data_IF_986123872813
#
_entry.id   IF_986123872813
#
_cell.length_a   1.000
_cell.length_b   1.000
_cell.length_c   1.000
_cell.angle_alpha   90.00
_cell.angle_beta   90.00
_cell.angle_gamma   90.00
#
_symmetry.space_group_name_H-M   'P 1'
#
loop_
_entity.id
_entity.type
_entity.pdbx_description
1 polymer ?
#
# COMPACT_ATOMS: atom_id res chain seq x y z
N UNK A 1 8.94 -34.21 46.25
CA UNK A 1 8.02 -33.48 45.37
C UNK A 1 8.79 -33.32 44.14
N UNK A 2 7.85 -34.59 43.17
CA UNK A 2 7.91 -34.54 42.01
C UNK A 2 7.68 -33.74 40.89
N UNK A 3 8.66 -32.61 40.19
CA UNK A 3 7.55 -31.70 39.07
C UNK A 3 7.24 -32.43 37.93
N UNK A 4 6.27 -32.51 37.55
CA UNK A 4 6.29 -32.96 36.19
C UNK A 4 6.36 -32.19 35.13
N UNK A 5 7.30 -32.62 33.95
CA UNK A 5 7.41 -31.22 33.15
C UNK A 5 6.76 -31.89 32.12
N UNK A 6 6.24 -30.40 31.53
CA UNK A 6 4.92 -30.48 30.75
C UNK A 6 5.82 -30.81 29.09
N UNK A 7 5.19 -31.42 28.29
CA UNK A 7 5.69 -31.47 27.15
C UNK A 7 5.60 -30.67 26.00
N UNK A 8 6.72 -29.66 25.79
CA UNK A 8 6.73 -28.83 25.33
C UNK A 8 6.10 -29.33 23.23
N UNK A 9 5.21 -28.92 23.32
CA UNK A 9 4.61 -29.57 21.90
C UNK A 9 5.17 -28.33 21.04
N UNK A 10 5.87 -29.53 19.78
CA UNK A 10 6.37 -29.06 18.44
C UNK A 10 5.67 -28.08 18.05
N UNK A 11 6.27 -27.04 16.95
CA UNK A 11 5.36 -26.39 16.54
C UNK A 11 4.59 -26.47 15.15
N UNK A 12 3.52 -26.38 15.64
CA UNK A 12 2.69 -27.15 14.13
C UNK A 12 3.12 -26.20 12.61
N UNK A 13 3.69 -26.49 11.95
CA UNK A 13 4.79 -26.06 10.52
C UNK A 13 2.95 -25.50 10.03
N UNK A 14 2.47 -23.93 9.80
CA UNK A 14 1.13 -23.85 8.92
C UNK A 14 1.44 -24.52 7.71
N UNK A 15 -0.04 -24.89 7.77
CA UNK A 15 -0.12 -25.63 5.99
C UNK A 15 -0.19 -24.80 5.22
N UNK A 16 0.41 -24.64 3.91
CA UNK A 16 0.45 -24.27 2.61
C UNK A 16 -1.13 -23.62 2.45
N UNK A 17 -1.31 -22.62 1.86
CA UNK A 17 -2.60 -22.36 1.65
C UNK A 17 -2.99 -23.07 0.61
N UNK A 18 -4.45 -23.98 0.75
CA UNK A 18 -5.01 -25.18 0.30
C UNK A 18 -5.62 -24.55 -1.58
N UNK A 19 -4.71 -24.67 -3.02
CA UNK A 19 -4.78 -24.57 -4.06
C UNK A 19 -6.24 -25.10 -4.29
N UNK A 20 -7.47 -24.78 -3.64
CA UNK A 20 -8.91 -24.77 -3.81
C UNK A 20 -9.72 -24.19 -4.06
N UNK A 21 -9.31 -23.29 -5.10
CA UNK A 21 -9.93 -21.80 -5.26
C UNK A 21 -10.95 -22.22 -6.57
N UNK A 22 -12.37 -21.84 -6.30
CA UNK A 22 -13.33 -21.62 -7.19
C UNK A 22 -12.66 -19.76 -7.61
N UNK A 23 -11.93 -20.16 -9.06
CA UNK A 23 -12.15 -18.65 -9.54
C UNK A 23 -13.10 -17.38 -8.92
N UNK A 24 -12.11 -16.35 -9.23
CA UNK A 24 -13.10 -14.93 -9.05
C UNK A 24 -13.75 -14.72 -10.12
N UNK A 25 -14.70 -13.73 -9.34
CA UNK A 25 -16.43 -13.45 -10.59
C UNK A 25 -15.77 -13.11 -12.21
N UNK A 26 -15.92 -12.25 -13.07
CA UNK A 26 -15.53 -11.48 -14.51
C UNK A 26 -15.76 -10.27 -13.81
N UNK A 27 -16.86 -9.58 -12.82
CA UNK A 27 -16.60 -8.80 -12.63
C UNK A 27 -15.62 -8.18 -11.32
N UNK A 28 -15.02 -9.19 -10.37
CA UNK A 28 -14.00 -8.62 -9.99
C UNK A 28 -12.32 -8.24 -10.54
N UNK A 29 -12.45 -9.98 -11.92
CA UNK A 29 -11.71 -9.26 -12.64
C UNK A 29 -11.47 -8.12 -13.45
N UNK A 30 -12.62 -7.86 -13.91
CA UNK A 30 -12.79 -6.38 -14.55
C UNK A 30 -12.56 -5.18 -13.39
N UNK A 31 -12.45 -5.01 -12.64
CA UNK A 31 -12.56 -4.22 -11.53
C UNK A 31 -10.94 -4.46 -11.45
N UNK A 32 -10.37 -5.36 -11.10
CA UNK A 32 -9.24 -5.36 -10.91
C UNK A 32 -8.02 -4.66 -11.73
N UNK A 33 -8.83 -4.62 -13.33
CA UNK A 33 -8.05 -4.81 -14.31
C UNK A 33 -8.21 -3.23 -14.49
N UNK A 34 -9.52 -2.42 -14.53
CA UNK A 34 -9.59 -0.59 -14.57
C UNK A 34 -8.98 -0.30 -13.52
N UNK A 35 -8.84 -0.79 -12.32
CA UNK A 35 -8.31 0.07 -11.15
C UNK A 35 -6.73 0.31 -11.37
N UNK A 36 -6.05 -1.00 -11.77
CA UNK A 36 -4.70 -1.28 -12.00
C UNK A 36 -4.42 -0.17 -13.27
N UNK A 37 -5.62 -0.45 -13.85
CA UNK A 37 -4.75 0.63 -15.54
C UNK A 37 -5.24 1.73 -15.05
N UNK A 38 -6.23 2.49 -14.11
CA UNK A 38 -6.10 3.85 -13.27
C UNK A 38 -5.22 4.03 -13.01
N UNK A 39 -4.36 3.58 -11.92
CA UNK A 39 -3.19 3.61 -11.52
C UNK A 39 -2.39 3.63 -11.76
N UNK A 40 -1.71 2.81 -13.11
CA UNK A 40 -0.85 2.91 -13.68
C UNK A 40 -0.85 4.06 -15.28
N UNK A 41 -1.88 4.53 -15.76
CA UNK A 41 -1.89 5.82 -16.55
C UNK A 41 -2.22 7.10 -15.29
N UNK A 42 -2.95 7.05 -14.36
CA UNK A 42 -2.45 7.90 -13.25
C UNK A 42 -1.22 8.31 -12.96
N UNK A 43 -0.21 7.65 -12.95
CA UNK A 43 0.92 7.16 -12.22
C UNK A 43 2.23 7.32 -13.62
N UNK A 44 1.78 7.30 -14.69
CA UNK A 44 2.83 7.80 -16.01
C UNK A 44 2.46 9.08 -16.12
N UNK A 45 0.88 9.50 -16.17
CA UNK A 45 0.98 10.65 -16.50
C UNK A 45 2.00 12.09 -15.58
N UNK A 46 1.25 11.49 -13.94
CA UNK A 46 2.33 12.39 -12.78
C UNK A 46 3.75 12.32 -13.38
N UNK A 47 4.16 11.09 -13.61
CA UNK A 47 5.60 10.86 -14.20
C UNK A 47 6.31 12.08 -15.33
N UNK A 48 5.08 12.17 -16.46
CA UNK A 48 5.41 12.83 -17.73
C UNK A 48 5.17 14.59 -17.13
N UNK A 49 4.55 15.04 -15.79
CA UNK A 49 4.44 16.60 -15.61
C UNK A 49 5.32 16.25 -14.68
N UNK A 50 6.30 15.31 -14.15
CA UNK A 50 7.68 16.03 -12.98
C UNK A 50 8.47 17.19 -13.42
N UNK A 51 8.93 18.17 -12.82
CA UNK A 51 9.64 19.07 -12.86
C UNK A 51 8.63 20.39 -14.12
N UNK A 52 7.49 20.32 -14.03
CA UNK A 52 6.65 21.18 -14.76
C UNK A 52 5.94 21.62 -14.00
N UNK A 53 4.80 20.44 -13.73
CA UNK A 53 3.43 21.03 -12.66
C UNK A 53 3.29 20.58 -11.42
N UNK A 54 4.32 19.02 -11.47
CA UNK A 54 4.65 18.51 -10.17
C UNK A 54 6.30 19.11 -9.97
N UNK A 55 6.55 18.85 -8.37
CA UNK A 55 7.42 19.53 -8.08
C UNK A 55 7.59 18.63 -6.94
N UNK A 56 9.47 18.58 -6.25
CA UNK A 56 9.67 18.08 -5.09
C UNK A 56 9.79 16.85 -5.71
N UNK A 57 9.86 15.37 -4.06
CA UNK A 57 9.71 14.45 -4.62
C UNK A 57 8.57 13.80 -5.49
N UNK A 58 8.51 12.96 -6.43
CA UNK A 58 7.84 12.47 -7.08
C UNK A 58 8.10 10.62 -6.81
N UNK A 59 7.25 9.64 -6.10
CA UNK A 59 7.04 7.97 -6.13
C UNK A 59 6.28 7.51 -6.40
N UNK A 60 6.42 7.38 -7.71
CA UNK A 60 5.63 6.25 -8.62
C UNK A 60 5.37 5.26 -8.39
N UNK A 61 4.42 4.02 -8.23
CA UNK A 61 4.03 2.81 -7.52
C UNK A 61 4.24 2.11 -8.88
N UNK A 62 4.15 2.50 -9.94
CA UNK A 62 4.37 1.36 -11.10
C UNK A 62 4.63 -0.21 -11.20
N UNK A 63 4.49 -0.94 -11.13
CA UNK A 63 4.60 -2.38 -11.55
C UNK A 63 3.90 -2.99 -10.13
N UNK A 64 3.36 -2.23 -9.14
CA UNK A 64 3.18 -2.76 -7.89
C UNK A 64 1.14 -2.90 -7.75
N UNK A 65 1.06 -2.14 -9.31
CA UNK A 65 -0.48 -2.35 -8.53
C UNK A 65 -1.56 -3.19 -8.13
N UNK A 66 -0.90 -4.71 -8.44
CA UNK A 66 -1.70 -5.74 -7.99
C UNK A 66 -2.19 -5.97 -6.13
N UNK A 67 -0.97 -5.19 -5.60
CA UNK A 67 -1.02 -4.89 -4.47
C UNK A 67 -2.66 -4.30 -4.08
N UNK A 68 -2.69 -2.97 -4.69
CA UNK A 68 -3.32 -2.10 -3.70
C UNK A 68 -4.76 -2.82 -4.61
N UNK A 69 -4.97 -3.15 -5.90
CA UNK A 69 -6.19 -3.77 -6.69
C UNK A 69 -6.73 -5.11 -5.82
N UNK A 70 -5.61 -5.56 -5.20
CA UNK A 70 -6.22 -7.15 -4.45
C UNK A 70 -6.48 -6.71 -2.90
N UNK A 71 -5.64 -5.81 -2.50
CA UNK A 71 -5.97 -5.06 -1.08
C UNK A 71 -7.94 -4.04 -1.49
N UNK A 72 -8.35 -3.46 -2.33
CA UNK A 72 -9.41 -3.31 -2.25
C UNK A 72 -10.51 -4.14 -1.97
N UNK A 73 -9.96 -5.08 -2.71
CA UNK A 73 -11.82 -6.03 -3.30
C UNK A 73 -11.35 -6.87 -1.87
N UNK A 74 -10.35 -7.00 -0.88
CA UNK A 74 -10.06 -8.37 0.23
C UNK A 74 -10.58 -7.23 2.04
N UNK A 75 -10.64 -5.72 1.54
CA UNK A 75 -11.22 -5.08 2.98
C UNK A 75 -12.26 -4.56 2.94
N UNK A 76 -12.96 -4.54 4.11
CA UNK A 76 -14.44 -3.81 4.67
C UNK A 76 -14.40 -2.46 4.46
N UNK A 77 -15.59 -1.91 4.26
CA UNK A 77 -16.18 -0.52 4.82
C UNK A 77 -15.49 -0.10 6.94
N UNK A 78 -14.63 0.76 6.36
CA UNK A 78 -14.56 1.20 7.79
C UNK A 78 -13.16 0.42 8.21
N UNK A 79 -12.75 0.00 7.61
CA UNK A 79 -11.03 -0.61 7.42
C UNK A 79 -10.48 0.74 7.07
N UNK A 80 -8.83 0.61 8.27
CA UNK A 80 -7.73 1.69 8.26
C UNK A 80 -6.92 1.19 7.40
N UNK A 81 -5.96 2.16 6.47
CA UNK A 81 -4.74 1.98 5.33
C UNK A 81 -4.22 3.52 6.41
N UNK A 82 -2.29 2.85 6.34
CA UNK A 82 -1.35 3.74 6.46
C UNK A 82 -0.45 3.29 5.74
N UNK A 83 0.58 3.92 5.10
CA UNK A 83 1.17 3.78 4.07
C UNK A 83 2.68 4.51 4.36
N UNK A 84 3.54 4.26 3.35
CA UNK A 84 5.18 4.72 3.49
C UNK A 84 4.59 5.72 2.67
N UNK A 85 5.66 6.90 2.23
CA UNK A 85 5.63 7.89 1.12
C UNK A 85 5.41 7.55 -0.48
N UNK A 86 5.25 5.73 -1.05
CA UNK A 86 4.91 5.60 -2.21
C UNK A 86 3.37 5.00 -2.01
N UNK A 87 2.22 5.79 -1.90
CA UNK A 87 1.53 6.17 -1.10
C UNK A 87 -0.46 6.80 -2.65
N UNK A 88 0.41 7.01 -3.24
CA UNK A 88 -0.37 7.09 -4.75
C UNK A 88 -1.62 6.28 -4.99
N UNK A 89 -1.27 5.02 -5.41
CA UNK A 89 -2.36 3.90 -5.33
C UNK A 89 -3.26 3.23 -4.17
N UNK A 90 -2.16 3.18 -3.05
CA UNK A 90 -3.14 2.99 -2.17
C UNK A 90 -4.21 4.26 -1.49
N UNK A 91 -3.83 5.44 -2.12
CA UNK A 91 -5.02 6.68 -2.04
C UNK A 91 -6.30 6.40 -2.76
N UNK A 92 -5.65 5.97 -4.24
CA UNK A 92 -6.43 5.69 -5.40
C UNK A 92 -7.99 4.33 -4.76
N UNK A 93 -7.25 3.39 -4.36
CA UNK A 93 -7.43 2.16 -3.69
C UNK A 93 -8.45 2.00 -2.60
N UNK A 94 -8.17 3.22 -1.81
CA UNK A 94 -9.21 3.51 -1.05
C UNK A 94 -10.31 4.97 -1.07
N UNK A 95 -10.38 5.11 -2.46
CA UNK A 95 -11.14 5.79 -3.18
C UNK A 95 -11.32 7.42 -2.71
N UNK A 96 -10.20 8.01 -2.37
CA UNK A 96 -10.11 9.05 -3.04
C UNK A 96 -9.92 9.39 -4.51
N UNK A 97 -10.45 10.14 -5.15
CA UNK A 97 -10.81 10.60 -6.23
C UNK A 97 -9.32 11.01 -6.93
N UNK A 98 -9.31 10.46 -8.23
CA UNK A 98 -7.79 10.63 -8.66
C UNK A 98 -7.24 12.55 -9.24
N UNK A 99 -8.68 12.71 -9.20
CA UNK A 99 -8.64 14.64 -9.18
C UNK A 99 -7.89 14.86 -8.24
N UNK A 100 -8.15 14.36 -7.25
CA UNK A 100 -7.48 15.10 -5.65
C UNK A 100 -6.08 14.65 -5.30
N UNK A 101 -6.05 13.50 -6.12
CA UNK A 101 -4.63 12.77 -5.51
C UNK A 101 -3.75 14.03 -6.93
N UNK A 102 -4.40 14.22 -7.96
CA UNK A 102 -3.30 14.71 -9.06
C UNK A 102 -3.52 16.45 -8.24
N UNK A 103 -4.42 16.58 -7.94
CA UNK A 103 -4.43 18.29 -6.95
C UNK A 103 -3.52 18.77 -5.92
N UNK A 104 -2.94 17.25 -5.26
CA UNK A 104 -2.19 17.21 -4.04
C UNK A 104 -0.87 17.47 -4.96
N UNK A 105 -1.05 16.62 -5.83
CA UNK A 105 0.71 16.41 -6.64
C UNK A 105 1.20 17.93 -7.26
N UNK A 106 0.34 18.65 -7.73
CA UNK A 106 0.32 20.24 -8.12
C UNK A 106 0.39 21.09 -6.91
N UNK A 107 0.36 20.41 -5.42
CA UNK A 107 0.05 21.64 -4.52
C UNK A 107 -1.01 22.18 -4.36
N UNK A 108 -2.31 22.35 -4.82
CA UNK A 108 -3.00 23.01 -4.52
C UNK A 108 -3.98 22.75 -3.53
N UNK A 109 -4.72 23.31 -3.39
CA UNK A 109 -5.96 23.75 -2.34
C UNK A 109 -7.31 22.41 -2.72
N UNK A 110 -7.01 22.17 -3.56
CA UNK A 110 -8.13 20.96 -3.78
C UNK A 110 -7.67 19.52 -3.40
N UNK A 111 -6.16 19.16 -3.48
CA UNK A 111 -5.87 18.56 -3.06
C UNK A 111 -6.03 17.46 -1.69
N UNK A 112 -6.17 16.15 -1.72
CA UNK A 112 -6.57 15.86 -0.93
C UNK A 112 -5.79 16.06 0.60
N UNK A 113 -4.71 16.57 0.82
CA UNK A 113 -4.12 16.96 1.76
C UNK A 113 -4.12 18.64 1.55
N UNK A 114 -4.92 19.18 1.03
CA UNK A 114 -4.56 20.93 0.89
C UNK A 114 -3.67 21.26 -0.18
N UNK A 115 -2.86 20.52 -0.46
CA UNK A 115 -1.61 20.77 -1.65
C UNK A 115 -0.64 21.08 -0.75
N UNK A 116 -0.54 20.43 0.82
CA UNK A 116 0.56 21.03 1.58
C UNK A 116 1.33 19.40 2.04
N UNK A 117 0.91 18.06 1.46
CA UNK A 117 1.15 16.61 1.34
C UNK A 117 2.18 15.96 0.23
N UNK A 118 2.08 16.81 -0.79
CA UNK A 118 2.66 16.69 -1.77
C UNK A 118 2.46 14.84 -2.24
N UNK A 119 3.70 14.34 -2.96
CA UNK A 119 3.78 13.04 -3.12
C UNK A 119 3.64 11.96 -2.12
N UNK A 120 3.96 12.57 -0.89
CA UNK A 120 4.21 11.64 0.23
C UNK A 120 3.85 11.91 1.45
N UNK A 121 2.34 12.44 1.16
CA UNK A 121 2.02 12.53 2.63
C UNK A 121 0.33 13.03 2.14
N UNK A 122 -0.47 12.03 1.52
CA UNK A 122 -1.48 12.33 1.18
C UNK A 122 -2.63 11.33 2.33
N UNK A 123 -3.68 12.27 2.99
CA UNK A 123 -4.93 11.76 3.93
C UNK A 123 -5.95 12.24 3.23
N UNK A 124 -6.61 10.74 4.33
CA UNK A 124 -8.18 10.98 3.81
C UNK A 124 -8.64 10.74 5.06
N UNK A 125 -9.29 11.38 6.25
CA UNK A 125 -10.22 10.53 7.44
C UNK A 125 -11.39 10.08 6.58
N UNK A 126 -12.25 10.75 5.73
CA UNK A 126 -13.58 9.81 4.96
C UNK A 126 -13.10 9.15 4.43
N UNK A 127 -12.25 8.45 3.42
CA UNK A 127 -11.88 7.37 2.79
C UNK A 127 -10.84 6.48 4.38
N UNK A 128 -10.56 6.88 5.18
CA UNK A 128 -9.97 5.96 6.25
C UNK A 128 -8.54 5.90 5.62
N UNK A 129 -8.16 6.65 5.11
CA UNK A 129 -6.48 6.34 4.44
C UNK A 129 -6.00 7.43 5.73
N UNK A 130 -4.54 6.84 6.21
CA UNK A 130 -3.80 7.37 7.26
C UNK A 130 -2.90 8.21 7.14
N UNK A 131 -2.81 7.74 5.39
CA UNK A 131 -1.36 8.86 4.83
C UNK A 131 -0.38 7.61 4.30
N UNK A 132 0.64 8.79 3.88
CA UNK A 132 1.77 8.30 3.22
C UNK A 132 2.55 9.68 4.51
N UNK A 133 3.88 8.64 4.76
CA UNK A 133 5.04 8.94 5.71
C UNK A 133 6.45 8.69 4.97
N UNK A 134 6.75 9.53 4.97
CA UNK A 134 8.45 10.35 3.99
C UNK A 134 9.18 9.67 5.73
N UNK A 135 8.92 9.28 7.12
CA UNK A 135 10.10 9.04 7.90
C UNK A 135 9.88 7.46 7.70
N UNK A 136 10.86 6.73 6.93
CA UNK A 136 10.96 5.37 6.72
C UNK A 136 10.60 4.30 8.11
N UNK A 137 9.56 4.08 8.41
CA UNK A 137 9.67 3.21 9.49
C UNK A 137 8.48 3.82 10.77
N UNK A 138 8.22 5.02 10.45
CA UNK A 138 7.53 5.62 11.13
C UNK A 138 6.14 4.98 11.75
N UNK A 139 5.51 4.90 10.48
CA UNK A 139 4.19 4.37 10.19
C UNK A 139 3.54 3.13 11.03
N UNK A 140 5.05 2.36 11.26
CA UNK A 140 4.83 0.70 11.62
C UNK A 140 4.22 1.14 13.38
N UNK A 141 5.03 2.36 14.00
CA UNK A 141 4.40 2.05 15.27
C UNK A 141 2.63 3.21 15.37
N UNK A 142 2.80 3.65 14.49
CA UNK A 142 1.38 4.30 14.09
C UNK A 142 0.00 3.59 13.80
N UNK A 143 0.44 2.49 12.72
CA UNK A 143 -0.54 1.50 12.56
C UNK A 143 -1.03 1.28 13.78
N UNK A 144 0.02 0.51 14.53
CA UNK A 144 -0.71 -0.44 15.64
C UNK A 144 -1.32 0.14 16.83
N UNK A 145 -0.92 1.72 16.74
CA UNK A 145 -1.95 2.66 17.49
C UNK A 145 -3.49 3.26 17.10
N UNK A 146 -3.64 3.05 15.49
CA UNK A 146 -4.81 2.69 15.25
C UNK A 146 -5.64 1.68 15.54
N UNK A 147 -4.94 0.82 15.10
CA UNK A 147 -5.19 -0.47 15.21
C UNK A 147 -5.53 -1.12 16.94
N UNK A 148 -5.03 -0.23 17.78
CA UNK A 148 -5.28 -0.02 19.41
C UNK A 148 -6.61 0.92 19.68
N UNK A 149 -6.50 1.78 19.10
CA UNK A 149 -7.83 2.76 19.09
C UNK A 149 -9.37 1.81 18.77
N UNK A 150 -9.17 1.02 17.69
CA UNK A 150 -10.37 0.08 16.79
C UNK A 150 -10.58 -0.52 17.94
N UNK A 151 -9.32 -1.36 18.38
CA UNK A 151 -9.51 -2.48 19.85
C UNK A 151 -10.71 -1.63 20.83
N UNK A 152 -9.91 -0.66 21.15
CA UNK A 152 -10.01 0.38 22.61
C UNK A 152 -11.72 0.47 22.53
N UNK A 153 -12.09 1.07 21.19
CA UNK A 153 -13.90 1.40 20.41
C UNK A 153 -14.02 -0.08 20.60
N UNK A 154 -14.08 -1.19 20.59
CA UNK A 154 -14.89 -2.80 20.16
C UNK A 154 -15.02 -2.19 19.02
N UNK A 155 -14.87 -1.97 17.88
CA UNK A 155 -15.19 -1.77 16.31
C UNK A 155 -14.84 -3.70 15.87
N UNK A 156 -15.22 -3.56 14.56
CA UNK A 156 -14.73 -4.67 14.16
C UNK A 156 -13.70 -4.52 12.83
N UNK A 157 -13.33 -3.15 12.85
CA UNK A 157 -12.66 -2.97 11.59
C UNK A 157 -10.96 -2.96 12.02
N UNK A 158 -9.98 -3.15 11.14
CA UNK A 158 -8.73 -3.68 11.12
C UNK A 158 -7.73 -2.15 10.77
N UNK A 159 -6.58 -2.35 11.05
CA UNK A 159 -5.39 -1.65 10.36
C UNK A 159 -5.02 -2.15 9.65
N UNK A 160 -4.23 -1.96 8.11
CA UNK A 160 -3.69 -2.43 7.17
C UNK A 160 -2.44 -1.34 6.87
N UNK A 161 -1.36 -1.79 7.64
CA UNK A 161 0.26 -0.94 7.70
C UNK A 161 0.99 -1.60 6.83
N UNK A 162 1.39 -0.82 5.79
CA UNK A 162 2.02 -0.80 4.72
C UNK A 162 3.63 -0.78 4.96
N UNK A 163 4.05 -1.03 4.59
CA UNK A 163 5.84 -0.84 4.78
C UNK A 163 6.76 -0.95 3.45
N UNK A 164 7.81 -0.72 3.35
CA UNK A 164 8.99 -1.39 2.18
C UNK A 164 9.64 -1.97 2.68
N UNK A 165 10.70 -2.69 1.83
CA UNK A 165 11.89 -3.90 2.64
C UNK A 165 12.87 -3.10 2.83
N UNK A 166 13.09 -1.85 3.05
CA UNK A 166 14.06 -1.07 3.94
C UNK A 166 13.51 -0.76 5.00
N UNK A 167 12.50 -0.63 5.57
CA UNK A 167 11.78 0.15 6.73
C UNK A 167 11.98 -1.50 7.23
N UNK A 168 11.71 -2.23 7.63
CA UNK A 168 11.76 -3.86 8.46
C UNK A 168 12.84 -4.15 8.95
N UNK A 169 13.93 -2.82 8.77
CA UNK A 169 15.66 -2.95 9.26
C UNK A 169 15.39 -1.76 10.53
N UNK A 170 13.95 -0.99 10.69
CA UNK A 170 13.94 -0.02 11.63
C UNK A 170 13.76 -0.74 13.10
N UNK A 171 14.13 -0.26 13.68
CA UNK A 171 14.08 -0.92 15.54
C UNK A 171 12.61 -0.90 15.87
N UNK A 172 11.91 0.02 15.39
CA UNK A 172 10.11 0.48 16.24
C UNK A 172 9.76 -0.73 15.42
N UNK A 173 9.75 -1.53 14.30
CA UNK A 173 9.10 -3.10 13.76
C UNK A 173 9.35 -3.97 14.58
N UNK A 174 10.22 -4.24 15.38
CA UNK A 174 10.44 -5.23 16.43
C UNK A 174 9.97 -4.85 17.49
N UNK A 175 9.52 -3.18 17.84
CA UNK A 175 8.84 -2.95 19.39
C UNK A 175 7.48 -3.26 18.62
N UNK A 176 6.90 -2.67 17.84
CA UNK A 176 5.28 -2.62 17.57
C UNK A 176 5.37 -4.13 17.34
N UNK A 177 5.97 -5.11 16.69
CA UNK A 177 5.51 -6.46 16.32
C UNK A 177 5.50 -6.63 17.95
N UNK A 178 5.98 -6.79 18.85
CA UNK A 178 6.03 -7.37 20.12
C UNK A 178 4.63 -6.72 21.33
N UNK A 179 4.53 -5.30 20.94
CA UNK A 179 3.13 -4.49 21.08
C UNK A 179 2.00 -4.95 20.63
N UNK A 180 2.06 -5.30 19.58
CA UNK A 180 0.82 -5.83 18.45
C UNK A 180 0.57 -7.37 18.94
N UNK A 181 1.41 -8.18 19.39
CA UNK A 181 1.19 -9.65 19.53
C UNK A 181 0.74 -9.51 20.99
N UNK A 182 1.41 -8.91 21.89
CA UNK A 182 0.96 -8.92 23.32
C UNK A 182 -0.17 -8.29 23.75
N UNK A 183 -0.77 -7.25 22.98
CA UNK A 183 -2.04 -6.52 23.07
C UNK A 183 -3.23 -7.55 21.70
N UNK A 184 -2.70 -8.04 20.98
CA UNK A 184 -3.68 -8.64 20.28
C UNK A 184 -3.82 -7.69 19.46
N UNK A 185 -3.85 -6.92 18.78
CA UNK A 185 -3.71 -6.12 17.51
C UNK A 185 -4.54 -6.45 16.86
N UNK A 186 -5.55 -5.87 16.25
CA UNK A 186 -6.46 -5.95 15.08
C UNK A 186 -5.62 -5.27 13.67
N UNK A 187 -4.47 -5.65 13.27
CA UNK A 187 -3.48 -5.21 12.79
C UNK A 187 -3.08 -6.49 11.21
N UNK A 188 -2.80 -6.07 10.17
CA UNK A 188 -1.81 -6.70 9.34
C UNK A 188 -0.49 -6.27 9.15
N UNK A 189 0.38 -6.32 9.38
CA UNK A 189 1.46 -5.94 8.53
C UNK A 189 1.61 -5.90 7.31
N UNK A 190 2.00 -4.93 6.12
CA UNK A 190 2.53 -5.44 4.88
C UNK A 190 3.77 -5.08 4.55
N UNK A 191 5.00 -5.88 4.31
CA UNK A 191 5.95 -5.52 3.72
C UNK A 191 5.48 -5.41 2.22
N UNK A 192 6.38 -4.55 1.30
CA UNK A 192 5.82 -4.63 0.25
C UNK A 192 7.60 -4.57 -0.67
N UNK A 193 8.21 -5.65 -0.64
CA UNK A 193 9.17 -6.08 -1.22
C UNK A 193 9.52 -6.04 -2.63
N UNK A 194 10.07 -4.60 -3.34
CA UNK A 194 9.94 -4.60 -4.75
C UNK A 194 11.98 -4.87 -4.75
N UNK A 195 12.33 -5.44 -3.87
CA UNK A 195 14.10 -5.87 -3.98
C UNK A 195 14.76 -4.79 -3.67
N UNK A 196 14.48 -3.41 -3.59
CA UNK A 196 15.26 -2.21 -3.13
C UNK A 196 15.13 -1.32 -2.31
N UNK A 197 15.39 -1.16 -1.10
CA UNK A 197 15.54 0.31 -0.06
C UNK A 197 16.48 1.38 -1.35
N UNK A 198 15.45 1.87 -1.70
CA UNK A 198 16.51 3.04 -2.94
C UNK A 198 17.67 2.76 -3.41
N UNK A 199 18.31 2.50 -3.58
CA UNK A 199 19.29 1.70 -4.69
C UNK A 199 20.03 0.21 -4.09
N UNK A 200 20.12 -0.13 -2.69
CA UNK A 200 20.64 -1.16 -2.25
C UNK A 200 19.71 -2.40 -1.90
N UNK A 201 19.98 -3.84 -2.49
CA UNK A 201 19.27 -4.70 -2.73
C UNK A 201 19.20 -5.20 -1.46
N UNK A 202 17.30 -5.92 -1.02
CA UNK A 202 17.49 -7.02 0.49
C UNK A 202 18.87 -7.70 0.48
N UNK A 203 18.89 -8.38 -0.45
CA UNK A 203 20.47 -9.58 -0.05
C UNK A 203 21.62 -8.83 0.25
N UNK A 204 21.83 -7.28 -0.38
CA UNK A 204 22.73 -6.75 0.77
C UNK A 204 22.62 -6.42 2.06
N UNK A 205 21.18 -6.00 2.44
CA UNK A 205 20.96 -5.96 3.76
C UNK A 205 20.67 -6.62 4.70
N UNK A 206 20.62 -8.16 4.56
CA UNK A 206 20.10 -9.09 5.08
C UNK A 206 20.81 -10.26 4.90
N UNK A 207 20.88 -11.41 6.32
CA UNK A 207 21.56 -12.64 5.84
C UNK A 207 20.43 -13.68 5.69
N UNK A 208 18.84 -13.17 6.08
CA UNK A 208 17.07 -14.00 5.62
C UNK A 208 16.89 -12.78 4.68
N UNK A 209 16.98 -13.26 3.64
CA UNK A 209 15.98 -12.32 2.24
C UNK A 209 14.52 -13.20 2.61
N UNK A 210 14.24 -13.84 3.15
CA UNK A 210 12.61 -14.20 3.25
C UNK A 210 12.57 -13.00 4.32
N UNK A 211 11.87 -12.32 4.20
CA UNK A 211 11.40 -11.15 4.82
C UNK A 211 10.73 -11.07 6.01
N UNK A 212 9.22 -12.31 5.62
CA UNK A 212 8.18 -12.94 6.29
C UNK A 212 8.90 -13.57 7.33
N UNK A 213 10.05 -14.53 7.49
CA UNK A 213 10.36 -15.39 8.86
C UNK A 213 10.37 -14.21 9.80
N UNK A 214 10.66 -12.84 9.78
CA UNK A 214 10.99 -11.94 11.14
C UNK A 214 9.62 -12.54 11.93
N UNK A 215 8.41 -12.44 11.60
CA UNK A 215 7.20 -12.99 12.46
C UNK A 215 7.87 -14.11 13.22
N UNK A 216 8.19 -15.24 12.85
CA UNK A 216 8.59 -16.29 13.34
C UNK A 216 8.67 -15.63 14.88
N UNK A 217 9.83 -14.72 15.37
CA UNK A 217 10.29 -14.51 16.50
C UNK A 217 9.38 -13.93 17.54
N UNK A 218 8.42 -13.71 17.14
CA UNK A 218 7.00 -12.90 17.71
C UNK A 218 5.72 -14.64 17.69
N UNK A 219 6.27 -14.98 17.31
CA UNK A 219 4.87 -16.48 16.82
C UNK A 219 3.81 -15.45 15.94
N UNK A 220 4.00 -14.63 15.44
CA UNK A 220 3.07 -14.06 14.32
C UNK A 220 3.35 -14.52 13.08
N UNK A 221 1.24 -15.22 12.71
CA UNK A 221 1.60 -15.58 11.33
C UNK A 221 1.92 -15.04 10.47
N UNK A 222 2.76 -15.52 9.78
CA UNK A 222 3.89 -14.47 9.09
C UNK A 222 3.69 -15.78 7.25
N UNK A 223 3.54 -14.87 6.56
CA UNK A 223 3.92 -15.67 4.83
C UNK A 223 4.15 -14.41 3.72
N UNK A 224 4.50 -15.30 2.82
CA UNK A 224 5.33 -14.92 1.65
C UNK A 224 3.71 -14.58 0.64
N UNK A 225 3.97 -13.79 -0.34
CA UNK A 225 2.82 -13.87 -1.12
C UNK A 225 3.46 -13.23 -2.94
N UNK A 226 2.97 -13.68 -3.27
CA UNK A 226 3.22 -13.39 -4.99
C UNK A 226 2.37 -11.66 -5.14
N UNK A 227 3.02 -10.73 -5.14
CA UNK A 227 2.30 -9.72 -5.78
C UNK A 227 2.30 -9.19 -7.05
N UNK A 228 2.59 -9.76 -7.95
CA UNK A 228 2.33 -9.52 -9.04
C UNK A 228 1.41 -10.42 -9.54
N UNK A 229 0.26 -10.82 -8.43
CA UNK A 229 -1.35 -11.90 -8.71
C UNK A 229 -2.31 -10.95 -7.73
N UNK A 230 -2.98 -10.45 -8.34
CA UNK A 230 -4.25 -9.72 -7.89
C UNK A 230 -4.61 -11.04 -6.67
N UNK A 231 -5.07 -12.08 -7.42
CA UNK A 231 -5.72 -13.29 -6.61
C UNK A 231 -4.56 -13.49 -5.42
N UNK A 232 -3.65 -13.41 -5.08
CA UNK A 232 -2.98 -14.15 -4.75
C UNK A 232 -3.04 -13.16 -3.19
N UNK A 233 -2.93 -11.74 -3.85
CA UNK A 233 -2.84 -10.85 -2.90
C UNK A 233 -4.22 -10.40 -1.85
N UNK A 234 -5.20 -10.76 -3.03
CA UNK A 234 -6.46 -10.69 -2.26
C UNK A 234 -6.58 -12.05 -1.41
N UNK A 235 -6.28 -12.86 -1.92
CA UNK A 235 -6.62 -14.31 -0.59
C UNK A 235 -5.95 -14.19 0.65
N UNK A 236 -4.92 -13.84 0.62
CA UNK A 236 -3.43 -13.16 1.45
C UNK A 236 -4.24 -12.33 2.45
N UNK A 237 -4.48 -11.25 1.88
CA UNK A 237 -5.20 -9.78 3.01
C UNK A 237 -6.57 -10.14 3.64
N UNK A 238 -7.21 -11.22 2.62
CA UNK A 238 -8.57 -11.79 3.50
C UNK A 238 -8.33 -13.01 4.31
N UNK A 239 -7.40 -13.65 4.39
CA UNK A 239 -7.57 -14.33 5.54
C UNK A 239 -6.85 -14.43 6.58
N UNK A 240 -5.85 -12.61 6.37
CA UNK A 240 -5.19 -12.13 7.37
C UNK A 240 -6.24 -11.00 7.99
N UNK A 241 -7.20 -10.72 7.00
CA UNK A 241 -8.09 -9.50 7.57
C UNK A 241 -9.50 -10.44 9.13
N UNK A 242 -9.28 -11.56 8.34
CA UNK A 242 -10.29 -12.79 8.93
C UNK A 242 -9.51 -12.95 10.61
N UNK A 243 -8.75 -13.34 10.33
CA UNK A 243 -7.30 -13.33 11.75
C UNK A 243 -7.47 -11.99 12.76
N UNK A 244 -6.84 -10.66 11.84
CA UNK A 244 -7.02 -10.17 12.85
C UNK A 244 -8.23 -9.57 13.30
N UNK A 245 -9.38 -9.46 12.75
CA UNK A 245 -10.53 -8.79 13.17
C UNK A 245 -10.79 -10.28 14.76
N UNK A 246 -10.21 -11.31 14.79
CA UNK A 246 -9.89 -12.33 15.84
C UNK A 246 -8.75 -11.85 16.87
N UNK A 247 -8.55 -10.73 16.76
CA UNK A 247 -7.51 -10.21 17.16
C UNK A 247 -6.20 -11.14 17.39
N UNK A 248 -5.96 -11.41 16.11
CA UNK A 248 -4.22 -12.25 16.08
C UNK A 248 -3.55 -11.26 14.88
N UNK A 249 -2.65 -10.75 15.16
CA UNK A 249 -1.93 -9.95 13.86
C UNK A 249 -1.43 -10.89 13.08
N UNK A 250 -1.09 -10.42 11.77
CA UNK A 250 -0.24 -10.94 11.05
C UNK A 250 0.25 -10.61 10.12
N UNK A 251 1.80 -10.96 9.26
CA UNK A 251 2.92 -10.51 9.13
C UNK A 251 2.84 -10.76 7.29
N UNK A 252 2.66 -9.96 6.64
CA UNK A 252 2.97 -10.39 5.08
C UNK A 252 4.01 -10.01 4.42
N UNK A 253 4.71 -10.52 3.77
CA UNK A 253 5.58 -10.18 2.64
C UNK A 253 4.76 -10.13 1.46
N UNK A 254 4.99 -9.03 0.82
CA UNK A 254 4.20 -9.32 -1.36
C UNK A 254 6.08 -8.86 -1.66
N UNK A 255 6.05 -9.97 -2.60
CA UNK A 255 7.05 -9.91 -3.01
C UNK A 255 6.46 -9.22 -4.73
N UNK A 256 7.00 -7.93 -4.79
CA UNK A 256 6.85 -6.97 -6.27
C UNK A 256 8.07 -6.50 -6.45
N UNK A 257 7.59 -6.06 -7.92
CA UNK A 257 8.73 -4.95 -8.29
C UNK A 257 8.32 -3.99 -9.10
N UNK A 258 9.16 -3.00 -8.53
CA UNK A 258 9.06 -1.22 -8.64
C UNK A 258 9.91 -0.89 -10.43
N UNK A 259 9.15 -0.43 -11.26
CA UNK A 259 9.41 -0.66 -12.66
C UNK A 259 10.42 0.50 -12.74
N UNK A 260 9.88 1.84 -12.01
CA UNK A 260 10.66 2.89 -12.49
C UNK A 260 11.96 3.17 -11.16
N UNK A 261 12.56 4.30 -10.87
CA UNK A 261 13.92 4.13 -9.83
C UNK A 261 13.07 4.88 -8.52
N UNK A 262 13.89 4.91 -7.70
CA UNK A 262 13.29 5.19 -6.23
C UNK A 262 12.29 6.45 -5.99
N UNK A 263 12.81 7.54 -7.13
CA UNK A 263 12.05 8.29 -7.74
C UNK A 263 12.40 8.66 -8.77
N UNK A 264 11.73 9.97 -9.15
CA UNK A 264 11.94 10.32 -10.68
C UNK A 264 13.06 10.79 -11.00
N UNK A 265 13.60 11.34 -9.82
CA UNK A 265 15.04 11.59 -9.94
C UNK A 265 16.28 10.67 -10.05
N UNK A 266 15.87 9.39 -9.09
CA UNK A 266 16.54 8.15 -9.43
C UNK A 266 16.62 7.78 -10.70
N UNK A 267 17.97 7.66 -11.42
CA UNK A 267 18.04 7.29 -12.91
C UNK A 267 18.39 5.44 -12.64
N UNK A 268 17.98 4.91 -11.44
CA UNK A 268 18.03 3.57 -11.35
C UNK A 268 19.32 2.45 -12.06
N UNK A 269 20.06 3.07 -11.73
CA UNK A 269 21.74 2.63 -12.42
C UNK A 269 21.76 1.36 -11.24
N UNK A 270 21.66 0.84 -10.45
CA UNK A 270 21.45 0.21 -9.47
C UNK A 270 21.25 -1.38 -9.53
N UNK A 271 20.45 -1.59 -11.16
CA UNK A 271 19.95 -3.02 -11.34
C UNK A 271 20.49 -2.81 -13.22
N UNK A 272 20.14 -4.24 -13.76
CA UNK A 272 20.46 -4.40 -15.48
C UNK A 272 18.89 -4.10 -15.99
N UNK A 273 18.91 -3.96 -16.97
CA UNK A 273 17.95 -3.48 -17.87
C UNK A 273 17.54 -5.34 -18.28
N UNK A 274 17.88 -6.25 -18.02
CA UNK A 274 17.64 -7.40 -18.28
C UNK A 274 16.47 -8.09 -17.18
N UNK A 275 16.86 -7.41 -15.68
CA UNK A 275 15.99 -7.98 -14.45
C UNK A 275 14.76 -7.20 -14.62
N UNK A 276 15.04 -5.96 -15.01
CA UNK A 276 13.59 -4.95 -15.01
C UNK A 276 12.89 -6.06 -16.42
N UNK A 277 13.28 -6.36 -17.76
CA UNK A 277 12.49 -6.91 -18.38
C UNK A 277 11.99 -8.28 -18.06
N UNK A 278 12.77 -8.77 -17.31
CA UNK A 278 11.93 -10.11 -16.61
C UNK A 278 10.76 -9.83 -16.18
N UNK A 279 11.11 -8.80 -15.21
CA UNK A 279 9.43 -8.79 -14.05
C UNK A 279 8.13 -7.81 -15.38
N UNK A 280 8.55 -7.11 -16.34
CA UNK A 280 7.69 -6.77 -17.16
C UNK A 280 6.86 -7.95 -17.86
N UNK A 281 7.74 -8.53 -18.53
CA UNK A 281 7.21 -9.75 -18.99
C UNK A 281 5.85 -11.23 -18.06
N UNK A 282 6.05 -10.23 -16.71
CA UNK A 282 5.03 -10.60 -15.56
C UNK A 282 4.16 -9.57 -15.02
N UNK A 283 3.75 -8.45 -15.86
CA UNK A 283 3.38 -7.43 -15.66
C UNK A 283 1.47 -7.90 -15.41
N UNK A 284 1.47 -7.18 -13.63
CA UNK A 284 -0.03 -7.25 -13.50
C UNK A 284 -1.18 -7.31 -13.70
N UNK A 285 -1.21 -6.55 -14.62
CA UNK A 285 -2.17 -5.45 -15.83
C UNK A 285 -2.38 -6.99 -16.93
N UNK A 286 -1.21 -6.95 -17.28
CA UNK A 286 -1.22 -8.05 -18.57
C UNK A 286 -1.66 -9.39 -17.97
N UNK A 287 -1.38 -9.86 -17.11
CA UNK A 287 -2.07 -11.22 -16.32
C UNK A 287 -3.54 -11.04 -16.33
N UNK A 288 -4.36 -10.28 -15.59
CA UNK A 288 -5.61 -9.47 -15.65
C UNK A 288 -5.93 -9.72 -16.65
N UNK A 289 -5.58 -9.22 -17.82
CA UNK A 289 -6.11 -9.10 -18.63
C UNK A 289 -6.25 -10.72 -20.12
N UNK A 290 -5.11 -11.03 -19.85
CA UNK A 290 -4.89 -11.89 -20.29
C UNK A 290 -5.82 -13.30 -19.57
N UNK A 291 -6.49 -13.29 -18.50
CA UNK A 291 -7.41 -13.96 -17.81
C UNK A 291 -8.56 -13.62 -18.07
N UNK A 292 -9.04 -12.55 -18.02
CA UNK A 292 -10.51 -11.81 -18.83
C UNK A 292 -10.47 -12.29 -20.19
N UNK A 293 -9.35 -12.46 -21.24
CA UNK A 293 -10.03 -12.57 -22.38
C UNK A 293 -9.58 -14.16 -22.66
N UNK A 294 -8.68 -15.31 -21.72
CA UNK A 294 -8.93 -16.43 -21.80
C UNK A 294 -10.41 -17.03 -21.67
N UNK A 295 -10.84 -16.40 -20.07
CA UNK A 295 -12.28 -16.96 -19.76
C UNK A 295 -13.39 -16.06 -20.47
N UNK A 296 -13.04 -15.42 -21.38
CA UNK A 296 -14.44 -14.51 -21.84
C UNK A 296 -15.18 -13.65 -21.15
N UNK A 297 -14.50 -13.42 -20.34
CA UNK A 297 -14.95 -12.45 -18.90
C UNK A 297 -15.41 -10.83 -19.98
N UNK A 298 -14.77 -10.49 -21.04
CA UNK A 298 -15.40 -9.32 -21.62
C UNK A 298 -15.25 -9.42 -23.29
N UNK A 299 -15.92 -8.81 -24.01
CA UNK A 299 -15.00 -8.23 -25.37
C UNK A 299 -14.52 -7.18 -25.27
N UNK A 300 -14.00 -7.16 -26.50
CA UNK A 300 -12.57 -6.56 -26.96
C UNK A 300 -13.09 -4.91 -26.75
N UNK A 301 -14.92 -4.66 -26.98
CA UNK A 301 -15.20 -3.18 -27.10
C UNK A 301 -15.30 -2.78 -25.27
N UNK A 302 -15.80 -3.79 -25.15
CA UNK A 302 -15.47 -3.65 -23.67
C UNK A 302 -14.27 -3.20 -22.81
N UNK A 303 -13.14 -3.82 -23.23
CA UNK A 303 -11.91 -3.74 -23.11
C UNK A 303 -11.60 -2.55 -23.39
N UNK A 304 -12.05 -1.89 -24.31
CA UNK A 304 -11.44 -0.75 -24.95
C UNK A 304 -12.52 0.38 -24.41
N UNK A 305 -13.17 0.03 -24.25
CA UNK A 305 -14.45 1.56 -22.74
C UNK A 305 -13.48 1.23 -21.90
N UNK A 306 -13.06 0.18 -21.15
CA UNK A 306 -12.58 0.52 -19.73
C UNK A 306 -11.15 1.15 -20.15
N UNK A 307 -10.54 1.51 -21.26
CA UNK A 307 -9.23 2.39 -21.75
C UNK A 307 -9.67 3.26 -21.74
N UNK A 308 -10.75 4.12 -22.45
CA UNK A 308 -11.23 4.98 -22.95
C UNK A 308 -11.52 5.76 -21.78
N UNK A 309 -12.42 5.60 -20.83
CA UNK A 309 -13.27 5.49 -19.58
C UNK A 309 -11.71 6.37 -18.64
N UNK A 310 -11.10 5.13 -18.45
CA UNK A 310 -9.64 5.10 -17.81
C UNK A 310 -8.93 6.30 -17.68
N UNK A 311 -8.80 6.41 -19.34
CA UNK A 311 -8.27 8.06 -20.23
C UNK A 311 -8.50 9.37 -19.67
N UNK A 312 -10.07 9.14 -19.96
CA UNK A 312 -10.80 10.10 -19.71
C UNK A 312 -10.45 10.73 -18.02
N UNK A 313 -10.85 9.82 -16.75
CA UNK A 313 -10.29 10.05 -15.96
C UNK A 313 -9.12 10.89 -15.28
N UNK A 314 -8.24 10.11 -16.18
CA UNK A 314 -6.61 10.81 -15.51
C UNK A 314 -6.85 12.30 -16.57
N UNK A 315 -7.21 12.61 -17.90
CA UNK A 315 -7.13 13.76 -18.55
C UNK A 315 -7.72 14.38 -17.02
N UNK A 316 -9.18 14.19 -16.97
CA UNK A 316 -9.84 15.13 -16.20
C UNK A 316 -9.55 15.38 -15.12
N UNK A 317 -8.55 14.50 -14.28
CA UNK A 317 -7.66 14.89 -13.43
C UNK A 317 -6.67 16.16 -13.21
N UNK A 318 -5.91 16.00 -14.82
CA UNK A 318 -5.17 16.79 -15.25
C UNK A 318 -5.36 18.16 -14.77
N UNK A 319 -6.46 18.34 -15.56
CA UNK A 319 -7.33 19.63 -15.81
C UNK A 319 -7.91 20.25 -14.69
N UNK A 320 -8.51 19.36 -13.40
CA UNK A 320 -9.00 19.94 -12.75
C UNK A 320 -8.03 20.31 -11.48
N UNK A 321 -6.67 19.64 -11.78
CA UNK A 321 -5.58 19.98 -11.04
C UNK A 321 -5.21 21.37 -11.59
N UNK A 322 -4.86 21.74 -12.63
CA UNK A 322 -4.50 22.76 -13.18
C UNK A 322 -5.55 24.43 -12.97
N UNK A 323 -6.81 23.84 -12.98
CA UNK A 323 -7.89 25.15 -12.94
C UNK A 323 -7.75 25.08 -11.45
N UNK A 324 -7.55 24.62 -10.69
CA UNK A 324 -7.69 24.59 -9.03
C UNK A 324 -6.59 26.02 -8.52
N UNK A 325 -6.94 26.41 -7.43
CA UNK A 325 -6.15 27.45 -6.82
C UNK A 325 -5.20 26.76 -6.01
N UNK A 326 -4.16 28.03 -5.71
CA UNK A 326 -2.81 27.29 -4.65
C UNK A 326 -3.99 27.91 -3.24
N UNK A 327 -2.99 27.06 -2.15
CA UNK A 327 -3.63 27.38 -0.76
C UNK A 327 -3.41 28.99 -0.49
N UNK A 328 -4.01 29.52 0.22
CA UNK A 328 -3.81 30.39 0.69
C UNK A 328 -2.06 30.63 1.67
N UNK A 329 -1.50 31.67 1.62
CA UNK A 329 -0.08 31.33 2.61
C UNK A 329 -0.61 31.76 3.85
N UNK A 330 -1.42 32.08 4.17
CA UNK A 330 -1.94 31.77 5.51
C UNK A 330 -2.00 30.33 6.01
N UNK A 331 -2.21 29.51 5.39
CA UNK A 331 -2.47 27.62 5.07
C UNK A 331 -1.27 27.25 6.25
N UNK A 332 0.13 28.02 6.15
CA UNK A 332 1.22 27.24 6.79
C UNK A 332 1.44 27.13 8.14
N UNK A 333 -0.15 28.34 8.51
CA UNK A 333 -0.46 27.99 10.10
C UNK A 333 -1.14 27.33 10.52
N UNK A 334 -1.84 26.03 9.64
CA UNK A 334 -3.40 25.91 9.84
C UNK A 334 -2.41 23.95 10.11
N UNK A 335 -3.85 23.48 10.44
CA UNK A 335 -3.57 21.91 9.68
C UNK A 335 -2.32 21.15 11.46
N UNK A 336 -1.60 22.24 12.47
CA UNK A 336 -0.47 21.69 13.15
C UNK A 336 -1.19 20.41 14.15
N UNK A 337 -1.96 21.44 14.64
CA UNK A 337 -2.92 20.27 15.79
C UNK A 337 -3.95 20.66 16.09
N UNK A 338 -4.71 19.84 16.39
CA UNK A 338 -6.46 19.51 16.40
C UNK A 338 -7.03 20.57 17.03
N UNK A 339 -6.39 21.36 18.18
CA UNK A 339 -6.76 22.80 18.68
C UNK A 339 -5.59 23.77 18.25
N UNK A 340 -6.93 25.02 18.46
CA UNK A 340 -5.36 26.26 18.25
C UNK A 340 -4.54 27.04 19.58
N UNK A 341 -5.08 26.17 20.22
CA UNK A 341 -4.01 26.25 21.70
C UNK A 341 -2.76 25.98 22.02
N UNK A 342 -1.89 27.19 21.39
CA UNK A 342 -0.30 26.98 21.79
C UNK A 342 -0.04 27.22 22.92
N UNK A 343 -0.10 26.83 24.51
CA UNK A 343 0.07 27.37 24.93
C UNK A 343 1.54 28.14 25.62
N UNK A 344 2.64 27.56 24.65
CA UNK A 344 4.01 28.07 24.05
C UNK A 344 3.99 29.25 23.25
N UNK A 345 2.68 29.39 22.19
CA UNK A 345 3.34 30.82 21.68
C UNK A 345 2.32 31.92 21.67
N UNK A 346 1.12 32.27 22.93
CA UNK A 346 0.79 32.94 22.83
C UNK A 346 1.63 34.47 23.92
N UNK A 347 2.08 35.80 22.88
CA UNK A 347 2.74 36.53 23.43
C UNK A 347 1.55 37.36 24.50
#
# INVERSE_FOLDING_TARGET
>A
MAQTAEKVSKPTQAKKPSNNQKGFSAETYLSWYEEMLLMRRFEEKAGQLYGHSIRGFLHLYIGQEAIAAGMMTAIQPGDKVITAYRDHAQAIAMGIPPKEVMAELFGKETGCSKGKGGSMHMFSKEHNFFGGHGIVGAQIPMGAGIAFAEKYKKSKNICLCFMGDGAVRQGALHETFTLAMLWKLPIIFICENNEYGMGTSVERTTNVPDLYKLGASYEMPSFQVNGMECEAVHNAISEAAARAREFTPTFLEIKTYRYKGHSMSDPAKYRSREELEEYKAKDPIDHVLQTIQNNGFATEEQITAINEKVKAKVDEAVQFADESPYPDPSEIYTDIYKEDDYPYLKD
#
